data_IF_327084042068
#
_entry.id   IF_327084042068
#
_cell.length_a   1.000
_cell.length_b   1.000
_cell.length_c   1.000
_cell.angle_alpha   90.00
_cell.angle_beta   90.00
_cell.angle_gamma   90.00
#
_symmetry.space_group_name_H-M   'P 1'
#
loop_
_entity.id
_entity.type
_entity.pdbx_description
1 polymer ?
#
# COMPACT_ATOMS: atom_id res chain seq x y z
N UNK A 1 11.24 53.27 13.82
CA UNK A 1 10.42 52.15 14.18
C UNK A 1 11.36 51.27 13.11
N UNK A 2 12.28 50.23 13.27
CA UNK A 2 12.45 48.92 12.33
C UNK A 2 11.43 48.27 12.44
N UNK A 3 11.56 48.05 10.66
CA UNK A 3 10.61 47.13 10.50
C UNK A 3 10.62 45.66 10.85
N UNK A 4 10.13 44.36 10.67
CA UNK A 4 9.94 43.35 10.91
C UNK A 4 11.20 42.78 10.33
N UNK A 5 12.24 41.82 10.56
CA UNK A 5 13.22 41.25 10.34
C UNK A 5 12.57 39.96 9.36
N UNK A 6 12.41 40.00 7.82
CA UNK A 6 12.65 38.83 7.20
C UNK A 6 13.08 37.62 7.37
N UNK A 7 12.43 36.73 8.43
CA UNK A 7 12.49 35.27 8.43
C UNK A 7 13.22 34.52 6.80
N UNK A 8 14.55 34.02 7.07
CA UNK A 8 14.52 33.08 6.14
C UNK A 8 14.01 32.38 5.63
N UNK A 9 13.66 32.13 4.27
CA UNK A 9 12.86 31.15 4.19
C UNK A 9 13.24 29.60 4.11
N UNK A 10 12.40 28.87 4.54
CA UNK A 10 13.43 26.97 4.69
C UNK A 10 13.59 26.38 3.51
N UNK A 11 14.95 25.93 3.62
CA UNK A 11 15.91 25.66 2.25
C UNK A 11 14.90 24.31 2.38
N UNK A 12 14.79 24.32 0.71
CA UNK A 12 13.80 22.99 0.44
C UNK A 12 14.38 21.84 0.90
N UNK A 13 13.45 20.72 1.35
CA UNK A 13 14.59 19.49 1.93
C UNK A 13 14.48 18.04 1.15
N UNK A 14 15.70 17.68 1.09
CA UNK A 14 16.20 16.80 -0.44
C UNK A 14 14.55 16.01 -0.53
N UNK A 15 14.19 15.80 -2.13
CA UNK A 15 12.80 14.58 -2.43
C UNK A 15 13.81 13.31 -1.29
N UNK A 16 12.57 12.64 -0.68
CA UNK A 16 12.63 11.33 -0.05
C UNK A 16 13.24 10.68 -1.25
N UNK A 17 13.80 9.73 -1.42
CA UNK A 17 14.20 8.26 -2.65
C UNK A 17 13.19 7.70 -2.29
N UNK A 18 12.64 7.42 -3.79
CA UNK A 18 11.16 7.16 -4.24
C UNK A 18 10.84 5.49 -3.61
N UNK A 19 12.34 4.83 -3.74
CA UNK A 19 12.62 3.52 -3.02
C UNK A 19 11.87 3.00 -1.97
N UNK A 20 12.78 4.26 -0.93
CA UNK A 20 12.22 3.88 0.56
C UNK A 20 10.18 4.20 0.75
N UNK A 21 9.93 4.79 -0.19
CA UNK A 21 8.10 5.12 0.11
C UNK A 21 7.88 4.15 -1.16
N UNK A 22 7.90 3.17 -1.71
CA UNK A 22 7.37 1.71 -2.60
C UNK A 22 7.39 0.80 -1.67
N UNK A 23 6.64 1.05 -0.42
CA UNK A 23 5.60 0.10 -0.02
C UNK A 23 4.93 -0.75 -0.96
N UNK A 24 4.25 -0.57 -2.19
CA UNK A 24 3.50 -1.41 -3.07
C UNK A 24 4.25 -2.43 -3.17
N UNK A 25 5.70 -2.85 -2.93
CA UNK A 25 6.05 -4.32 -3.97
C UNK A 25 6.01 -4.93 -2.70
N UNK A 26 6.11 -4.94 -1.28
CA UNK A 26 6.21 -5.37 -0.51
C UNK A 26 4.66 -5.75 -0.09
N UNK A 27 3.80 -5.33 -0.27
CA UNK A 27 2.39 -5.49 0.06
C UNK A 27 2.20 -6.56 -1.18
N UNK A 28 2.54 -6.40 -2.77
CA UNK A 28 1.90 -7.01 -3.80
C UNK A 28 2.69 -8.32 -3.22
N UNK A 29 3.74 -8.34 -3.37
CA UNK A 29 4.58 -9.55 -3.10
C UNK A 29 3.65 -10.22 -2.27
N UNK A 30 3.86 -9.97 -0.38
CA UNK A 30 3.27 -10.38 0.46
C UNK A 30 1.66 -10.97 -0.13
N UNK A 31 0.63 -10.11 -0.50
CA UNK A 31 -0.57 -10.59 -1.18
C UNK A 31 -0.31 -11.78 -1.86
N UNK A 32 0.47 -11.83 -3.55
CA UNK A 32 0.90 -12.89 -4.27
C UNK A 32 1.28 -14.10 -3.21
N UNK A 33 2.43 -14.12 -1.73
CA UNK A 33 2.33 -15.20 -1.43
C UNK A 33 1.37 -16.01 -0.81
N UNK A 34 0.71 -15.16 -0.18
CA UNK A 34 -0.93 -15.52 0.46
C UNK A 34 -1.92 -16.26 -0.29
N UNK A 35 -2.09 -15.30 -1.72
CA UNK A 35 -2.72 -16.26 -2.60
C UNK A 35 -2.42 -17.49 -3.34
N UNK A 36 -0.88 -17.18 -3.45
CA UNK A 36 -0.62 -18.86 -3.94
C UNK A 36 -0.80 -19.79 -2.69
N UNK A 37 -0.10 -19.64 -1.12
CA UNK A 37 -0.44 -20.61 -0.38
C UNK A 37 -2.02 -21.33 0.42
N UNK A 38 -2.76 -20.02 -0.57
CA UNK A 38 -4.39 -20.55 -0.85
C UNK A 38 -4.60 -21.39 -1.19
N UNK A 39 -3.87 -21.09 -2.83
CA UNK A 39 -4.09 -22.05 -3.57
C UNK A 39 -3.71 -23.34 -3.04
N UNK A 40 -2.29 -23.50 -3.02
CA UNK A 40 -1.74 -24.70 -2.51
C UNK A 40 -2.18 -25.86 -1.46
N UNK A 41 -2.77 -24.56 -0.94
CA UNK A 41 -3.53 -25.53 0.88
C UNK A 41 -4.57 -25.61 0.24
N UNK A 42 -5.43 -25.11 -0.60
CA UNK A 42 -6.83 -25.49 -1.18
C UNK A 42 -6.67 -27.05 -1.67
N UNK A 43 -5.59 -27.25 -2.43
CA UNK A 43 -5.41 -28.37 -3.64
C UNK A 43 -5.18 -29.59 -2.17
N UNK A 44 -4.07 -28.97 -1.28
CA UNK A 44 -3.78 -30.01 -0.16
C UNK A 44 -4.94 -30.74 0.47
N UNK A 45 -6.05 -29.91 0.74
CA UNK A 45 -6.74 -29.59 1.97
C UNK A 45 -7.89 -30.56 0.92
N UNK A 46 -8.30 -30.27 0.04
CA UNK A 46 -9.66 -30.63 -0.88
C UNK A 46 -9.09 -31.94 -1.63
N UNK A 47 -8.22 -31.89 -2.50
CA UNK A 47 -7.40 -32.94 -3.38
C UNK A 47 -6.84 -33.95 -2.48
N UNK A 48 -6.13 -33.76 -1.84
CA UNK A 48 -5.60 -35.33 -1.01
C UNK A 48 -6.26 -35.70 0.63
N UNK A 49 -6.60 -34.38 0.80
CA UNK A 49 -7.71 -34.95 2.52
C UNK A 49 -6.57 -34.47 3.19
N UNK A 50 -5.17 -33.97 2.72
CA UNK A 50 -4.11 -33.37 3.47
C UNK A 50 -3.80 -31.80 4.24
N UNK A 51 -3.51 -31.67 5.20
CA UNK A 51 -3.47 -30.28 5.39
C UNK A 51 -4.64 -29.93 6.70
N UNK A 52 -4.58 -29.93 8.08
CA UNK A 52 -5.52 -28.79 8.51
C UNK A 52 -6.11 -27.86 8.37
N UNK A 53 -7.56 -27.72 8.07
CA UNK A 53 -8.11 -26.52 7.74
C UNK A 53 -7.95 -24.85 7.92
N UNK A 54 -7.02 -24.91 9.33
CA UNK A 54 -6.77 -23.92 9.79
C UNK A 54 -5.77 -22.55 9.38
N UNK A 55 -4.68 -24.11 8.33
CA UNK A 55 -3.80 -23.08 7.72
C UNK A 55 -4.25 -22.58 6.03
N UNK A 56 -5.34 -23.25 5.75
CA UNK A 56 -6.23 -22.50 4.40
C UNK A 56 -6.97 -21.53 4.57
N UNK A 57 -7.08 -21.41 6.08
CA UNK A 57 -8.26 -19.88 6.36
C UNK A 57 -7.20 -18.70 6.82
N UNK A 58 -6.24 -19.24 7.26
CA UNK A 58 -4.95 -18.35 7.49
C UNK A 58 -4.57 -17.61 6.02
N UNK A 59 -4.21 -18.93 4.98
CA UNK A 59 -3.43 -18.43 4.09
C UNK A 59 -4.57 -17.20 3.40
N UNK A 60 -6.32 -17.57 3.37
CA UNK A 60 -7.50 -16.83 2.62
C UNK A 60 -7.22 -15.53 3.31
N UNK A 61 -7.48 -15.42 5.12
CA UNK A 61 -7.46 -13.84 5.93
C UNK A 61 -6.06 -12.97 4.99
N UNK A 62 -4.86 -13.67 5.54
CA UNK A 62 -3.72 -13.27 4.85
C UNK A 62 -4.08 -12.20 3.40
N UNK A 63 -4.48 -13.51 2.21
CA UNK A 63 -4.34 -12.57 0.57
C UNK A 63 -6.01 -11.60 0.96
N UNK A 64 -6.99 -11.76 2.10
CA UNK A 64 -7.68 -10.99 1.79
C UNK A 64 -7.19 -9.42 2.58
N UNK A 65 -6.85 -9.66 3.41
CA UNK A 65 -5.87 -8.19 3.94
C UNK A 65 -4.59 -7.84 3.27
N UNK A 66 -4.24 -8.30 2.44
CA UNK A 66 -3.67 -7.85 1.01
C UNK A 66 -4.19 -7.14 0.18
N UNK A 67 -5.02 -7.74 -0.23
CA UNK A 67 -5.79 -6.81 -1.32
C UNK A 67 -6.72 -6.00 -0.76
N UNK A 68 -7.22 -5.72 0.53
CA UNK A 68 -7.45 -4.91 1.55
C UNK A 68 -6.44 -3.73 1.49
N UNK A 69 -4.98 -3.77 1.83
CA UNK A 69 -4.25 -2.70 1.91
C UNK A 69 -4.25 -2.15 0.44
N UNK A 70 -4.26 -3.46 -0.57
CA UNK A 70 -3.39 -2.88 -2.28
C UNK A 70 -4.83 -2.11 -2.58
N UNK A 71 -5.90 -1.65 -2.51
CA UNK A 71 -6.91 -1.02 -2.97
C UNK A 71 -7.08 -0.17 -2.10
N UNK A 72 -6.55 0.10 -0.94
CA UNK A 72 -6.28 1.86 -0.23
C UNK A 72 -5.08 2.06 -0.77
N UNK A 73 -4.04 1.61 -0.98
CA UNK A 73 -2.59 2.70 -1.93
C UNK A 73 -3.50 2.76 -2.92
N UNK A 74 -4.26 2.00 -3.75
CA UNK A 74 -4.47 2.85 -5.44
C UNK A 74 -5.70 3.49 -4.92
N UNK A 75 -6.45 3.68 -3.96
CA UNK A 75 -7.61 4.74 -3.86
C UNK A 75 -6.74 5.82 -3.23
N UNK A 76 -5.53 5.75 -2.64
CA UNK A 76 -4.99 7.16 -1.94
C UNK A 76 -4.33 7.62 -3.28
N UNK A 77 -3.67 7.03 -4.22
CA UNK A 77 -3.14 7.47 -5.22
C UNK A 77 -3.50 7.78 -6.28
N UNK A 78 -4.87 7.65 -6.33
CA UNK A 78 -5.90 8.01 -6.93
C UNK A 78 -6.49 9.78 -6.28
N UNK A 79 -6.67 10.17 -4.80
CA UNK A 79 -6.76 10.51 -4.24
C UNK A 79 -5.90 12.22 -4.33
N UNK A 80 -4.89 11.56 -4.21
CA UNK A 80 -3.65 12.54 -4.67
C UNK A 80 -3.92 13.74 -6.17
N UNK A 81 -4.01 12.49 -6.86
CA UNK A 81 -3.75 12.93 -8.41
C UNK A 81 -5.16 14.06 -8.36
N UNK A 82 -6.25 13.72 -7.86
CA UNK A 82 -7.66 14.10 -7.74
C UNK A 82 -7.49 15.77 -6.93
N UNK A 83 -7.14 15.58 -5.75
CA UNK A 83 -6.25 16.88 -5.28
C UNK A 83 -5.93 18.39 -6.10
N UNK A 84 -4.79 17.64 -6.98
CA UNK A 84 -3.67 18.56 -7.68
C UNK A 84 -4.37 19.58 -8.59
N UNK A 85 -5.94 18.44 -8.71
CA UNK A 85 -6.83 19.45 -9.78
C UNK A 85 -7.07 20.65 -9.25
N UNK A 86 -7.94 21.12 -8.13
CA UNK A 86 -8.16 21.97 -7.29
C UNK A 86 -7.53 23.21 -6.94
N UNK A 87 -6.19 23.08 -6.71
CA UNK A 87 -5.45 23.92 -6.61
C UNK A 87 -5.07 24.56 -7.59
N UNK A 88 -4.99 24.32 -8.95
CA UNK A 88 -4.55 24.93 -9.90
C UNK A 88 -6.21 25.87 -10.52
N UNK A 89 -6.90 26.22 -9.84
CA UNK A 89 -7.96 26.90 -9.95
C UNK A 89 -8.20 28.05 -8.88
N UNK A 90 -7.45 28.99 -8.86
CA UNK A 90 -7.33 30.91 -8.05
C UNK A 90 -7.10 31.40 -9.16
N UNK A 91 -8.22 31.31 -10.46
CA UNK A 91 -8.18 32.85 -11.07
C UNK A 91 -9.00 33.69 -10.88
#
# INVERSE_FOLDING_TARGET
MAGPAKTPDPRPTPPLPARLLAMAPIVYGGTGLWALAAVVLGIAHYGFGKTPPIWLWTAISGAALGIVGALVMVWQRKAVRRGSRGAQKMD
#
